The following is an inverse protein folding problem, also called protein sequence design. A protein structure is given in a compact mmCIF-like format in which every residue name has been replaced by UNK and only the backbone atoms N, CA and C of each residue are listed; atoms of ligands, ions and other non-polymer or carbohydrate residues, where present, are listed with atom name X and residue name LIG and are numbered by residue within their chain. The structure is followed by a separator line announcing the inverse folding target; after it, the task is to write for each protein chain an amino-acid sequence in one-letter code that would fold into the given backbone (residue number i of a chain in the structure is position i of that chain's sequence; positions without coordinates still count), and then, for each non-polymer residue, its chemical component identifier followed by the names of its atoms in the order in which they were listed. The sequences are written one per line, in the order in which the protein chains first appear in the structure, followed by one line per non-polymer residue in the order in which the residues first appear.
data_IF_053057766144
#
_entry.id   IF_053057766144
#
_cell.length_a   1.000
_cell.length_b   1.000
_cell.length_c   1.000
_cell.angle_alpha   90.00
_cell.angle_beta   90.00
_cell.angle_gamma   90.00
#
_symmetry.space_group_name_H-M   'P 1'
#
loop_
_entity.id
_entity.type
_entity.pdbx_description
1 polymer ?
#
# COMPACT_ATOMS: atom_id res chain seq x y z
N UNK A 1 13.44 -4.23 33.16
CA UNK A 1 12.96 -4.87 32.04
C UNK A 1 12.95 -4.50 30.70
N UNK A 2 14.36 -4.73 29.81
CA UNK A 2 14.73 -4.74 28.77
C UNK A 2 13.59 -4.68 27.76
N UNK A 3 12.42 -4.44 26.62
CA UNK A 3 11.88 -3.99 26.18
C UNK A 3 12.08 -4.21 24.92
N UNK A 4 12.51 -4.96 23.78
CA UNK A 4 13.34 -5.34 22.42
C UNK A 4 12.47 -5.55 21.35
N UNK A 5 11.32 -6.32 21.20
CA UNK A 5 10.81 -7.16 20.99
C UNK A 5 9.82 -5.88 20.31
N UNK A 6 8.93 -5.86 18.85
CA UNK A 6 7.94 -5.06 18.46
C UNK A 6 6.45 -5.81 18.61
N UNK A 7 5.70 -4.90 18.82
CA UNK A 7 3.98 -5.16 18.89
C UNK A 7 3.48 -5.86 17.77
N UNK A 8 3.35 -6.47 17.89
CA UNK A 8 2.31 -7.69 16.63
C UNK A 8 0.69 -7.51 17.02
N UNK A 9 -0.07 -7.73 15.77
CA UNK A 9 -1.48 -7.53 15.96
C UNK A 9 -2.49 -8.64 16.37
N UNK A 10 -1.37 -9.92 15.87
CA UNK A 10 -1.45 -11.42 16.34
C UNK A 10 -0.41 -12.08 17.05
N UNK A 11 -0.46 -11.76 18.10
CA UNK A 11 0.50 -12.40 19.20
C UNK A 11 0.33 -13.75 19.59
N UNK A 12 1.62 -14.42 19.88
CA UNK A 12 1.31 -15.83 20.28
C UNK A 12 0.80 -15.63 21.49
N UNK A 13 -0.03 -16.62 21.89
CA UNK A 13 -0.26 -16.79 23.55
C UNK A 13 0.27 -16.39 24.25
N UNK A 14 1.51 -17.06 24.24
CA UNK A 14 2.82 -16.40 25.26
C UNK A 14 3.37 -15.42 25.62
N UNK A 15 2.85 -14.35 24.18
CA UNK A 15 3.36 -12.88 24.13
C UNK A 15 2.72 -11.89 24.63
N UNK A 16 1.21 -12.61 24.37
CA UNK A 16 -0.60 -11.36 24.38
C UNK A 16 -0.15 -10.83 25.84
N UNK A 17 0.76 -11.30 26.64
CA UNK A 17 0.45 -10.33 27.87
C UNK A 17 2.02 -9.89 28.21
N UNK A 18 3.13 -10.15 27.42
CA UNK A 18 4.14 -9.13 27.21
C UNK A 18 4.18 -7.71 27.24
N UNK A 19 5.34 -6.60 27.60
CA UNK A 19 5.50 -5.35 27.26
C UNK A 19 5.96 -5.65 25.77
N UNK A 20 5.71 -5.00 25.10
CA UNK A 20 6.40 -4.80 23.59
C UNK A 20 6.90 -3.45 23.24
N UNK A 21 7.55 -3.25 22.26
CA UNK A 21 8.02 -2.01 21.42
C UNK A 21 7.06 -1.29 20.30
N UNK A 22 6.15 -0.15 20.83
CA UNK A 22 5.55 0.85 19.62
C UNK A 22 6.39 1.04 19.13
N UNK A 23 6.38 1.16 17.66
CA UNK A 23 7.10 2.15 16.87
C UNK A 23 5.52 3.10 16.33
N UNK A 24 6.06 4.28 16.36
CA UNK A 24 5.60 5.12 15.49
C UNK A 24 6.14 6.44 14.13
N UNK A 25 5.43 6.53 13.29
CA UNK A 25 6.24 6.83 12.60
C UNK A 25 6.11 8.47 12.14
N UNK A 26 6.68 9.46 11.71
CA UNK A 26 6.26 10.54 11.47
C UNK A 26 4.96 10.75 10.73
N UNK A 27 4.07 11.76 11.64
CA UNK A 27 3.14 11.70 10.83
C UNK A 27 3.25 12.05 8.95
N UNK A 28 2.10 11.55 8.09
CA UNK A 28 2.39 11.88 6.83
C UNK A 28 1.19 13.12 6.61
N UNK A 29 0.43 13.35 7.73
CA UNK A 29 -0.90 14.39 7.52
C UNK A 29 -0.13 15.68 6.55
N UNK A 30 -1.38 15.85 5.72
CA UNK A 30 -0.67 17.27 4.68
C UNK A 30 -0.68 17.12 3.41
N UNK A 31 0.00 15.49 3.39
CA UNK A 31 0.30 15.01 2.17
C UNK A 31 -1.02 14.50 1.36
N UNK A 32 -0.63 14.61 -0.48
CA UNK A 32 -2.49 13.92 -0.68
C UNK A 32 -2.31 12.54 -0.44
N UNK A 33 -3.20 11.84 -0.01
CA UNK A 33 -3.53 10.73 0.29
C UNK A 33 -4.95 9.98 -0.57
N UNK A 34 -5.18 8.56 -0.52
CA UNK A 34 -6.02 8.26 -0.87
C UNK A 34 -6.53 7.39 -0.03
N UNK A 35 -7.76 6.86 0.82
CA UNK A 35 -7.81 5.52 1.97
C UNK A 35 -8.06 4.04 1.32
N UNK A 36 -7.78 3.12 1.53
CA UNK A 36 -8.04 2.28 1.35
C UNK A 36 -9.17 1.66 0.86
N UNK A 37 -10.88 2.49 1.78
CA UNK A 37 -11.97 2.17 1.74
C UNK A 37 -12.38 2.52 -0.09
N UNK A 38 -11.63 3.47 -0.60
CA UNK A 38 -12.14 4.23 -1.81
C UNK A 38 -11.17 3.09 -2.91
N UNK A 39 -10.48 2.36 -2.70
CA UNK A 39 -9.90 1.55 -3.52
C UNK A 39 -10.71 0.55 -4.24
N UNK A 40 -11.03 0.64 -5.41
CA UNK A 40 -11.00 -0.12 -6.81
C UNK A 40 -10.34 -1.78 -7.45
N UNK A 41 -10.93 -2.40 -7.28
CA UNK A 41 -10.35 -3.90 -7.65
C UNK A 41 -10.76 -4.53 -8.23
N UNK A 42 -9.89 -5.11 -9.40
CA UNK A 42 -10.63 -6.02 -10.58
C UNK A 42 -9.94 -7.43 -10.32
N UNK A 43 -10.84 -8.42 -10.23
CA UNK A 43 -10.69 -9.82 -10.27
C UNK A 43 -10.95 -10.48 -11.83
N UNK A 44 -9.85 -10.94 -12.34
CA UNK A 44 -9.77 -11.51 -14.02
C UNK A 44 -10.04 -10.63 -14.48
N UNK A 45 -11.18 -11.15 -15.50
CA UNK A 45 -12.12 -9.98 -16.56
C UNK A 45 -12.94 -9.52 -16.03
N UNK A 46 -13.36 -9.54 -14.50
CA UNK A 46 -14.65 -9.19 -14.05
C UNK A 46 -14.97 -7.79 -13.87
N UNK A 47 -15.81 -7.27 -13.60
CA UNK A 47 -15.93 -5.80 -13.77
C UNK A 47 -15.35 -5.07 -12.42
N UNK A 48 -14.94 -3.90 -12.45
CA UNK A 48 -13.95 -3.14 -11.50
C UNK A 48 -15.00 -3.30 -10.34
N UNK A 49 -14.85 -3.45 -9.24
CA UNK A 49 -16.10 -3.05 -7.85
C UNK A 49 -14.85 -3.06 -7.15
N UNK A 50 -16.05 -1.81 -5.87
CA UNK A 50 -15.32 -1.88 -4.50
C UNK A 50 -14.68 -2.71 -4.09
N UNK A 51 -13.13 -2.21 -3.47
CA UNK A 51 -12.60 -3.41 -2.45
C UNK A 51 -12.72 -4.00 -1.06
N UNK A 52 -12.66 -5.55 -0.97
CA UNK A 52 -13.43 -5.79 0.33
C UNK A 52 -12.18 -4.87 1.66
N UNK A 53 -13.18 -4.37 2.37
CA UNK A 53 -12.17 -3.92 3.69
C UNK A 53 -11.91 -4.61 4.49
N UNK A 54 -11.29 -4.69 5.58
CA UNK A 54 -10.82 -5.13 6.85
C UNK A 54 -10.36 -4.14 7.71
N UNK A 55 -10.88 -4.43 9.13
CA UNK A 55 -10.07 -3.62 10.05
C UNK A 55 -9.28 -4.54 10.96
N UNK A 56 -7.97 -4.67 10.99
CA UNK A 56 -6.99 -5.67 11.73
C UNK A 56 -6.93 -5.23 12.77
N UNK A 57 -7.02 -4.32 13.73
CA UNK A 57 -7.43 -4.07 15.05
C UNK A 57 -8.24 -2.97 15.37
N UNK A 58 -8.29 -1.99 16.42
CA UNK A 58 -9.28 -1.14 16.60
C UNK A 58 -8.45 0.47 15.94
N UNK A 59 -7.07 -0.43 16.27
CA UNK A 59 -6.50 1.19 16.24
C UNK A 59 -5.48 1.01 14.55
N UNK A 60 -5.97 0.25 14.13
CA UNK A 60 -5.64 0.34 12.71
C UNK A 60 -7.06 0.75 11.91
N UNK A 61 -6.59 1.63 10.45
CA UNK A 61 -7.71 2.04 9.62
C UNK A 61 -8.20 1.09 9.13
N UNK A 62 -9.72 1.22 8.78
CA UNK A 62 -10.34 0.26 7.65
C UNK A 62 -9.17 0.04 6.13
N UNK A 63 -8.84 -0.98 5.87
CA UNK A 63 -8.01 -1.19 4.41
C UNK A 63 -8.61 -1.96 3.39
N UNK A 64 -8.19 -1.38 2.22
CA UNK A 64 -8.11 -2.41 1.00
C UNK A 64 -7.88 -4.07 2.04
N UNK A 65 -8.48 -4.99 1.56
CA UNK A 65 -7.94 -6.17 1.51
C UNK A 65 -7.47 -6.76 0.14
N UNK A 66 -6.41 -6.76 -0.07
CA UNK A 66 -5.92 -7.21 -1.68
C UNK A 66 -5.92 -8.55 -1.26
N UNK A 67 -6.08 -9.91 -2.19
CA UNK A 67 -6.04 -11.42 -2.30
C UNK A 67 -4.92 -11.25 -3.29
N UNK A 68 -4.22 -12.36 -3.60
CA UNK A 68 -3.16 -12.93 -4.85
C UNK A 68 -4.50 -13.52 -5.77
N UNK A 69 -5.53 -12.84 -5.81
CA UNK A 69 -6.20 -13.45 -6.98
C UNK A 69 -6.87 -12.09 -7.69
N UNK A 70 -6.71 -10.86 -6.79
CA UNK A 70 -6.80 -9.58 -7.74
C UNK A 70 -5.60 -9.05 -8.56
N UNK A 71 -6.40 -9.17 -9.44
CA UNK A 71 -5.17 -8.64 -11.07
C UNK A 71 -4.96 -7.09 -10.66
N UNK A 72 -6.02 -6.16 -10.49
CA UNK A 72 -5.40 -4.76 -9.99
C UNK A 72 -6.32 -4.14 -8.79
N UNK A 73 -5.50 -3.42 -8.24
CA UNK A 73 -6.18 -2.82 -7.04
C UNK A 73 -6.22 -0.82 -7.62
N UNK A 74 -6.74 -0.31 -7.46
CA UNK A 74 -7.02 0.79 -8.08
C UNK A 74 -6.92 1.88 -7.15
N UNK A 75 -6.50 3.28 -6.79
CA UNK A 75 -6.78 4.41 -5.62
C UNK A 75 -6.97 5.24 -6.98
N UNK A 76 -7.73 6.37 -6.67
CA UNK A 76 -7.68 8.02 -7.22
C UNK A 76 -7.58 8.79 -6.20
N UNK A 77 -6.97 10.02 -6.12
CA UNK A 77 -6.55 10.87 -5.31
C UNK A 77 -6.63 12.63 -5.92
N UNK A 78 -7.75 13.60 -5.55
CA UNK A 78 -6.87 14.76 -5.66
C UNK A 78 -5.49 15.40 -5.27
N UNK A 79 -4.23 16.12 -6.65
CA UNK A 79 -3.62 16.32 -6.18
C UNK A 79 -3.60 17.90 -5.91
N UNK A 80 -2.68 18.39 -5.09
CA UNK A 80 -3.20 19.96 -5.07
C UNK A 80 -2.38 20.91 -5.36
N UNK A 81 -1.32 20.40 -5.66
CA UNK A 81 -0.05 20.55 -6.36
C UNK A 81 0.84 20.04 -7.57
N UNK A 82 0.42 20.73 -8.87
CA UNK A 82 1.64 19.98 -9.58
C UNK A 82 2.73 19.93 -9.70
N UNK A 83 3.44 18.57 -10.53
CA UNK A 83 4.95 18.01 -10.28
C UNK A 83 5.12 17.09 -9.56
N UNK A 84 6.77 16.57 -9.35
CA UNK A 84 6.93 15.35 -9.01
C UNK A 84 6.78 15.04 -7.55
N UNK A 85 5.98 13.95 -7.53
CA UNK A 85 6.03 13.13 -6.26
C UNK A 85 6.64 11.92 -5.81
N UNK A 86 6.69 11.10 -4.79
CA UNK A 86 6.38 9.60 -4.89
C UNK A 86 5.87 9.13 -4.30
N UNK A 87 5.31 7.89 -4.36
CA UNK A 87 4.05 7.34 -3.86
C UNK A 87 4.85 6.29 -2.52
N UNK A 88 4.39 6.64 -1.94
CA UNK A 88 4.34 5.68 -0.45
C UNK A 88 2.99 5.23 0.16
N UNK A 89 3.18 3.76 0.56
CA UNK A 89 2.05 3.09 0.79
C UNK A 89 2.29 2.52 2.27
N UNK A 90 0.79 2.79 2.82
CA UNK A 90 0.86 2.31 4.32
C UNK A 90 0.21 0.39 4.36
N UNK A 91 0.88 -0.36 4.63
CA UNK A 91 0.06 -1.50 4.77
C UNK A 91 0.51 -2.45 5.75
N UNK A 92 -0.62 -3.37 6.07
CA UNK A 92 0.03 -4.94 6.62
C UNK A 92 0.46 -6.01 5.74
N UNK A 93 0.82 -7.01 5.92
CA UNK A 93 1.42 -7.77 4.99
C UNK A 93 1.36 -9.61 5.73
N UNK A 94 0.55 -10.33 6.03
CA UNK A 94 0.80 -11.64 6.59
C UNK A 94 2.08 -12.61 5.68
N UNK A 95 2.01 -12.42 4.24
CA UNK A 95 2.45 -13.29 3.31
C UNK A 95 3.79 -13.08 3.22
N UNK A 96 4.45 -13.76 2.57
CA UNK A 96 5.87 -13.88 1.68
C UNK A 96 6.08 -12.52 1.31
N UNK A 97 7.21 -12.37 0.85
CA UNK A 97 7.37 -10.70 0.07
C UNK A 97 7.16 -10.94 -1.36
N UNK A 98 5.69 -9.77 -1.49
CA UNK A 98 5.45 -10.06 -3.04
C UNK A 98 6.07 -8.65 -3.37
N UNK A 99 6.09 -8.81 -4.93
CA UNK A 99 6.71 -7.87 -5.98
C UNK A 99 5.35 -7.23 -6.78
N UNK A 100 5.20 -6.06 -6.86
CA UNK A 100 3.98 -5.83 -7.63
C UNK A 100 4.17 -4.39 -8.70
N UNK A 101 3.96 -4.73 -9.87
CA UNK A 101 3.65 -3.31 -11.07
C UNK A 101 2.92 -2.45 -10.26
N UNK A 102 3.71 -0.74 -10.59
CA UNK A 102 2.82 -0.17 -10.04
C UNK A 102 2.71 0.75 -11.33
N UNK A 103 1.63 1.17 -12.05
CA UNK A 103 1.29 2.40 -13.00
C UNK A 103 0.79 3.68 -12.61
N UNK A 104 1.25 4.48 -12.74
CA UNK A 104 0.55 6.19 -12.13
C UNK A 104 0.00 6.77 -13.32
N UNK A 105 -0.96 7.01 -13.13
CA UNK A 105 -1.40 7.92 -14.64
C UNK A 105 -2.10 9.13 -14.21
N UNK A 106 -1.87 10.68 -14.75
CA UNK A 106 -2.32 12.40 -14.35
C UNK A 106 -2.53 12.68 -15.75
N UNK A 107 -3.61 13.31 -15.81
CA UNK A 107 -4.20 14.32 -17.13
C UNK A 107 -2.85 14.74 -17.40
N UNK A 108 -3.22 14.75 -19.39
CA UNK A 108 -2.28 15.01 -20.01
C UNK A 108 -0.60 14.76 -19.38
N UNK A 109 -0.66 13.53 -18.97
CA UNK A 109 0.94 13.50 -18.23
C UNK A 109 0.80 11.38 -18.65
N UNK A 110 1.88 11.05 -19.89
CA UNK A 110 1.91 9.77 -20.54
C UNK A 110 1.90 8.83 -19.04
N UNK A 111 1.50 7.93 -19.30
CA UNK A 111 1.42 6.80 -18.00
C UNK A 111 3.09 6.09 -17.46
N UNK A 112 3.01 6.72 -16.53
CA UNK A 112 4.52 5.82 -15.49
C UNK A 112 4.35 4.80 -14.85
N UNK A 113 5.18 4.30 -14.79
CA UNK A 113 5.67 2.87 -14.48
C UNK A 113 6.49 3.08 -13.41
N UNK A 114 6.48 1.59 -12.52
CA UNK A 114 7.24 1.55 -11.29
C UNK A 114 7.18 -0.13 -10.54
N UNK A 115 7.48 -0.05 -9.57
CA UNK A 115 7.57 -1.42 -8.69
C UNK A 115 7.33 -1.30 -7.27
N UNK A 116 6.59 -2.13 -6.74
CA UNK A 116 6.69 -2.21 -5.32
C UNK A 116 6.67 -3.79 -4.54
N UNK A 117 7.20 -3.30 -3.20
CA UNK A 117 7.31 -4.86 -2.62
C UNK A 117 6.65 -4.66 -1.28
N UNK A 118 5.69 -5.37 -1.38
CA UNK A 118 5.04 -5.82 0.38
C UNK A 118 5.98 -6.73 0.74
N UNK A 119 6.93 -6.39 1.93
CA UNK A 119 7.55 -7.26 2.53
C UNK A 119 6.40 -7.99 3.28
N UNK A 120 6.59 -8.71 4.75
CA UNK A 120 5.95 -9.59 5.66
C UNK A 120 6.18 -8.00 6.37
N UNK A 121 4.68 -7.94 6.94
CA UNK A 121 4.67 -6.51 8.38
C UNK A 121 3.01 -7.01 9.33
N UNK A 122 3.60 -8.34 10.59
CA UNK A 122 2.70 -8.29 11.11
C UNK A 122 2.42 -7.27 12.48
N UNK A 123 2.85 -6.24 12.43
CA UNK A 123 3.09 -5.39 13.28
C UNK A 123 1.74 -4.47 13.88
N UNK A 124 1.84 -4.32 14.96
CA UNK A 124 0.40 -2.85 15.43
C UNK A 124 0.45 -1.51 14.91
N UNK A 125 1.20 -1.85 14.29
CA UNK A 125 1.64 -0.54 13.30
C UNK A 125 1.46 -0.81 11.45
N UNK A 126 1.21 0.11 10.69
CA UNK A 126 1.08 -0.26 9.37
C UNK A 126 2.53 0.00 9.18
N UNK A 127 3.12 -0.84 8.25
CA UNK A 127 4.62 -0.45 7.18
C UNK A 127 4.35 0.33 6.46
N UNK A 128 5.21 1.37 6.26
CA UNK A 128 5.65 1.99 4.53
C UNK A 128 6.74 1.69 4.09
N UNK A 129 6.26 1.42 2.64
CA UNK A 129 7.03 1.31 1.74
C UNK A 129 6.88 2.77 0.58
N UNK A 130 8.21 2.03 -0.28
CA UNK A 130 7.77 3.47 -1.26
C UNK A 130 7.68 2.59 -2.78
N UNK A 131 7.74 3.02 -3.89
CA UNK A 131 7.40 3.01 -4.98
C UNK A 131 8.69 2.91 -5.69
N UNK A 132 9.49 2.14 -6.43
CA UNK A 132 10.96 1.97 -7.15
C UNK A 132 10.51 2.02 -8.55
N UNK A 133 11.97 2.40 -9.30
CA UNK A 133 12.26 3.06 -10.40
C UNK A 133 13.09 1.53 -11.15
N UNK A 134 12.90 1.23 -12.47
CA UNK A 134 13.39 0.28 -13.26
C UNK A 134 15.05 0.07 -12.35
N UNK A 135 15.32 0.85 -12.06
CA UNK A 135 17.17 1.07 -11.54
C UNK A 135 16.69 0.55 -9.78
N UNK A 136 15.42 0.29 -9.50
CA UNK A 136 15.58 0.07 -7.55
C UNK A 136 16.06 1.40 -6.76
N UNK A 137 15.88 2.62 -7.74
CA UNK A 137 15.56 3.65 -7.04
C UNK A 137 14.14 4.41 -6.64
N UNK A 138 14.21 5.23 -5.54
CA UNK A 138 13.14 5.56 -5.53
C UNK A 138 12.51 6.49 -6.93
N UNK A 139 10.98 5.56 -7.08
CA UNK A 139 10.69 6.24 -8.05
C UNK A 139 9.52 7.77 -7.74
N UNK A 140 9.75 8.37 -8.85
CA UNK A 140 9.32 10.01 -9.00
C UNK A 140 8.27 9.85 -10.54
N UNK A 141 7.41 10.41 -9.47
CA UNK A 141 5.98 10.02 -10.99
C UNK A 141 5.79 12.05 -10.94
N UNK A 142 5.61 12.36 -12.19
CA UNK A 142 5.08 13.99 -12.51
C UNK A 142 3.41 13.77 -12.59
N UNK A 143 2.60 14.00 -11.81
CA UNK A 143 1.48 14.68 -11.31
C UNK A 143 0.98 15.60 -11.54
N UNK A 144 -0.28 15.71 -12.03
CA UNK A 144 -0.78 17.30 -12.15
C UNK A 144 -2.04 17.53 -11.22
N UNK A 145 -3.82 17.44 -11.68
CA UNK A 145 -4.45 18.04 -10.40
C UNK A 145 -4.82 16.77 -10.22
N UNK A 146 -4.92 15.05 -10.38
CA UNK A 146 -5.18 14.34 -9.85
C UNK A 146 -4.52 13.13 -10.23
N UNK A 147 -3.91 12.11 -9.58
CA UNK A 147 -3.28 10.77 -9.76
C UNK A 147 -4.71 9.73 -9.81
N UNK A 148 -4.34 8.93 -10.50
CA UNK A 148 -4.60 7.17 -10.14
C UNK A 148 -3.66 6.31 -10.62
N UNK A 149 -3.51 5.11 -9.73
CA UNK A 149 -2.69 4.65 -8.82
C UNK A 149 -3.49 3.37 -9.08
N UNK A 150 -2.39 2.56 -9.77
CA UNK A 150 -2.83 1.08 -10.29
C UNK A 150 -1.61 0.38 -9.56
N UNK A 151 -2.06 -0.84 -8.97
CA UNK A 151 -1.45 -1.54 -8.55
C UNK A 151 -1.33 -3.12 -9.21
N UNK A 152 -0.65 -3.61 -10.06
CA UNK A 152 -0.96 -5.22 -10.99
C UNK A 152 -0.06 -6.15 -10.34
N UNK A 153 -0.64 -7.08 -10.05
CA UNK A 153 0.25 -8.58 -10.15
C UNK A 153 1.03 -8.92 -11.16
N UNK A 154 2.39 -9.41 -10.72
CA UNK A 154 2.96 -9.89 -11.95
C UNK A 154 2.74 -11.36 -12.91
N UNK A 155 1.69 -11.87 -12.42
CA UNK A 155 0.88 -12.69 -13.49
C UNK A 155 0.25 -11.91 -14.28
N UNK A 156 -0.46 -10.48 -14.38
CA UNK A 156 -0.88 -9.74 -15.23
C UNK A 156 -0.58 -9.50 -16.94
N UNK A 157 1.04 -9.72 -17.07
CA UNK A 157 1.65 -9.75 -18.00
C UNK A 157 2.64 -10.79 -18.62
N UNK A 158 2.08 -11.80 -18.23
CA UNK A 158 2.05 -13.13 -18.85
C UNK A 158 0.92 -13.70 -19.43
N UNK A 159 -0.10 -13.40 -20.03
CA UNK A 159 -0.80 -13.22 -21.46
C UNK A 159 -0.78 -12.74 -22.72
#
# INVERSE_FOLDING_TARGET
LKVTEPCTYQPAPEQATQNCLLYKYLSVDGFPAASGVDAVCRLDNRLPRVCPTEQLTPSHPQMATCSGSDVEVQLSLPVAQPGKHVLMVEYANTNALQTVGVAVSSPHVAMQQGTFLFYPCVYSFLCRGIAVDSQSRMATFELTSEATIRFTSDLADRS
#
